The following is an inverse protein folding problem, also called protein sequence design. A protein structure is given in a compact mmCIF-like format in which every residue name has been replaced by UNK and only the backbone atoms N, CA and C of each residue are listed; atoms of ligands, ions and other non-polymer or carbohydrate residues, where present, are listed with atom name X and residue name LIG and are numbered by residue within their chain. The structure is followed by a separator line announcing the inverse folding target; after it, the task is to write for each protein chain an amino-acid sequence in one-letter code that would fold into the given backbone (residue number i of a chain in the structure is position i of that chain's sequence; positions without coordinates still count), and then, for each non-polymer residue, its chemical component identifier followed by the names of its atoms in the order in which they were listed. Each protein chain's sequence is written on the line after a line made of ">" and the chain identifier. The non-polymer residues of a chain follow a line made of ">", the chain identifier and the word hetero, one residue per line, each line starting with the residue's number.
data_IF_946058053811
#
_entry.id   IF_946058053811
#
_cell.length_a   1.000
_cell.length_b   1.000
_cell.length_c   1.000
_cell.angle_alpha   90.00
_cell.angle_beta   90.00
_cell.angle_gamma   90.00
#
_symmetry.space_group_name_H-M   'P 1'
#
loop_
_entity.id
_entity.type
_entity.pdbx_description
1 polymer ?
#
# COMPACT_ATOMS: atom_id res chain seq x y z
N UNK A 1 -74.46 -16.87 -9.96
CA UNK A 1 -73.77 -16.11 -9.14
C UNK A 1 -72.21 -15.82 -10.14
N UNK A 2 -72.32 -14.06 -9.69
CA UNK A 2 -70.97 -13.56 -9.62
C UNK A 2 -70.02 -14.09 -9.46
N UNK A 3 -68.65 -13.91 -10.07
CA UNK A 3 -68.51 -13.28 -10.05
C UNK A 3 -66.86 -12.68 -10.02
N UNK A 4 -65.57 -12.69 -10.39
CA UNK A 4 -64.61 -12.37 -9.63
C UNK A 4 -63.08 -13.00 -9.42
N UNK A 5 -62.22 -13.62 -10.39
CA UNK A 5 -61.37 -13.16 -10.66
C UNK A 5 -59.53 -13.37 -10.22
N UNK A 6 -58.91 -14.17 -10.50
CA UNK A 6 -57.41 -14.33 -10.80
C UNK A 6 -56.75 -13.32 -9.86
N UNK A 7 -55.89 -13.48 -9.07
CA UNK A 7 -54.69 -12.62 -8.52
C UNK A 7 -53.37 -13.73 -7.35
N UNK A 8 -52.33 -13.31 -7.57
CA UNK A 8 -51.03 -13.97 -7.14
C UNK A 8 -50.89 -15.26 -6.56
N UNK A 9 -50.32 -16.27 -6.66
CA UNK A 9 -49.71 -16.87 -6.01
C UNK A 9 -48.02 -16.91 -6.75
N UNK A 10 -47.50 -15.56 -6.67
CA UNK A 10 -46.15 -15.24 -7.22
C UNK A 10 -45.33 -14.35 -6.21
N UNK A 11 -45.08 -14.38 -4.74
CA UNK A 11 -44.45 -13.77 -4.07
C UNK A 11 -43.94 -14.84 -2.84
N UNK A 12 -42.56 -15.37 -2.67
CA UNK A 12 -41.75 -15.76 -2.00
C UNK A 12 -40.40 -16.27 -2.54
N UNK A 13 -40.04 -15.60 -3.40
CA UNK A 13 -38.53 -15.82 -3.84
C UNK A 13 -37.77 -14.52 -3.62
N UNK A 14 -37.82 -13.92 -2.50
CA UNK A 14 -37.34 -12.86 -2.34
C UNK A 14 -36.87 -12.70 -0.63
N UNK A 15 -35.70 -13.69 -0.49
CA UNK A 15 -35.12 -13.74 0.84
C UNK A 15 -34.21 -14.63 1.08
N UNK A 16 -32.99 -14.88 0.40
CA UNK A 16 -31.68 -14.10 1.39
C UNK A 16 -30.32 -14.49 0.01
N UNK A 17 -29.91 -12.97 -0.71
CA UNK A 17 -29.06 -12.84 -1.04
C UNK A 17 -28.41 -11.50 -0.35
N UNK A 18 -28.81 -11.52 0.63
CA UNK A 18 -27.54 -10.63 1.07
C UNK A 18 -26.45 -11.16 1.69
N UNK A 19 -25.98 -11.48 0.52
CA UNK A 19 -24.34 -11.96 0.85
C UNK A 19 -24.06 -11.10 1.76
N UNK A 20 -23.42 -11.72 3.07
CA UNK A 20 -22.73 -10.61 4.00
C UNK A 20 -21.18 -9.93 3.16
N UNK A 21 -20.89 -9.32 1.65
CA UNK A 21 -20.02 -8.89 1.63
C UNK A 21 -19.81 -7.65 3.15
N UNK A 22 -19.52 -8.22 4.12
CA UNK A 22 -18.77 -7.08 4.90
C UNK A 22 -18.35 -6.18 4.25
N UNK A 23 -18.37 -4.61 3.89
CA UNK A 23 -17.43 -3.73 3.60
C UNK A 23 -16.70 -3.69 4.05
N UNK A 24 -15.70 -4.48 4.11
CA UNK A 24 -14.04 -4.38 4.73
C UNK A 24 -13.68 -2.92 4.16
N UNK A 25 -13.75 -1.67 4.66
CA UNK A 25 -13.47 -0.51 4.50
C UNK A 25 -11.93 -0.77 3.73
N UNK A 26 -11.67 -0.85 2.40
CA UNK A 26 -10.61 -0.86 1.62
C UNK A 26 -9.50 0.63 1.71
N UNK A 27 -8.54 -0.12 2.40
CA UNK A 27 -7.93 1.86 2.43
C UNK A 27 -8.01 2.28 3.76
N UNK A 28 -7.25 3.86 3.60
CA UNK A 28 -6.86 4.50 5.10
C UNK A 28 -8.57 5.29 5.33
N UNK A 29 -8.39 4.66 6.40
CA UNK A 29 -9.70 5.71 7.15
C UNK A 29 -9.78 6.85 7.91
N UNK A 30 -9.44 7.51 6.98
CA UNK A 30 -9.77 9.37 7.58
C UNK A 30 -9.94 10.37 8.11
N UNK A 31 -11.35 9.55 8.56
CA UNK A 31 -11.91 9.89 9.49
C UNK A 31 -11.11 9.60 11.10
N UNK A 32 -10.29 8.89 11.23
CA UNK A 32 -9.41 8.64 12.57
C UNK A 32 -8.65 9.85 12.52
N UNK A 33 -7.97 10.15 11.38
CA UNK A 33 -7.47 11.06 11.04
C UNK A 33 -7.85 12.44 11.79
N UNK A 34 -9.04 12.99 11.36
CA UNK A 34 -9.96 13.61 12.49
C UNK A 34 -9.96 14.13 13.51
N UNK A 35 -10.25 12.56 14.11
CA UNK A 35 -10.49 12.48 15.89
C UNK A 35 -8.97 12.75 16.24
N UNK A 36 -7.60 13.21 15.71
CA UNK A 36 -6.49 13.41 16.18
C UNK A 36 -5.43 14.53 16.01
N UNK A 37 -6.48 15.18 14.86
CA UNK A 37 -6.26 16.54 14.25
C UNK A 37 -7.02 17.43 14.16
N UNK A 38 -6.98 18.29 14.79
CA UNK A 38 -7.83 19.69 14.96
C UNK A 38 -7.87 19.95 13.69
N UNK A 39 -9.12 20.39 12.63
CA UNK A 39 -8.77 20.59 11.34
C UNK A 39 -9.86 22.14 11.46
N UNK A 40 -9.43 22.87 10.90
CA UNK A 40 -10.52 24.29 10.83
C UNK A 40 -11.58 23.94 9.75
N UNK A 41 -12.84 24.48 9.98
CA UNK A 41 -14.28 24.77 8.89
C UNK A 41 -13.77 24.45 7.44
N UNK A 42 -12.87 25.58 6.92
CA UNK A 42 -12.50 25.58 5.56
C UNK A 42 -11.34 23.75 4.80
N UNK A 43 -10.48 24.17 6.03
CA UNK A 43 -9.60 22.54 5.51
C UNK A 43 -10.50 21.20 5.64
N UNK A 44 -11.51 21.02 7.11
CA UNK A 44 -12.00 19.97 6.92
C UNK A 44 -12.67 19.25 4.84
N UNK A 45 -13.31 20.58 4.93
CA UNK A 45 -14.09 20.15 3.58
C UNK A 45 -12.70 20.01 2.24
N UNK A 46 -11.87 20.76 2.00
CA UNK A 46 -10.60 20.36 1.22
C UNK A 46 -10.33 19.13 1.30
N UNK A 47 -9.93 18.95 2.84
CA UNK A 47 -9.29 17.28 3.21
C UNK A 47 -9.87 16.10 2.60
N UNK A 48 -11.79 16.29 2.44
CA UNK A 48 -12.53 15.21 2.84
C UNK A 48 -12.53 15.24 1.33
N UNK A 49 -12.25 15.83 0.19
CA UNK A 49 -12.88 15.97 -1.18
C UNK A 49 -11.65 15.57 -1.48
N UNK A 50 -10.15 15.96 -0.93
CA UNK A 50 -9.27 15.50 -1.52
C UNK A 50 -8.57 13.88 -1.28
N UNK A 51 -9.41 13.42 -0.46
CA UNK A 51 -9.13 12.16 0.39
C UNK A 51 -9.95 11.24 -0.51
N UNK A 52 -11.12 11.83 -0.63
CA UNK A 52 -12.53 11.19 -1.24
C UNK A 52 -12.10 10.59 -3.24
N UNK A 53 -11.47 11.91 -3.69
CA UNK A 53 -10.71 12.06 -4.58
C UNK A 53 -9.40 10.60 -5.30
N UNK A 54 -8.70 10.71 -3.78
CA UNK A 54 -7.76 9.61 -3.87
C UNK A 54 -8.11 8.65 -3.77
N UNK A 55 -8.94 8.45 -2.61
CA UNK A 55 -9.31 6.75 -2.74
C UNK A 55 -10.29 6.02 -3.91
N UNK A 56 -10.81 7.08 -4.48
CA UNK A 56 -11.80 6.86 -5.70
C UNK A 56 -10.84 6.29 -6.77
N UNK A 57 -9.78 7.22 -6.96
CA UNK A 57 -8.65 6.50 -7.92
C UNK A 57 -7.99 5.15 -7.49
N UNK A 58 -7.71 5.26 -6.23
CA UNK A 58 -6.61 3.61 -5.89
C UNK A 58 -8.02 2.69 -6.14
N UNK A 59 -9.19 2.47 -5.88
CA UNK A 59 -10.38 1.47 -6.37
C UNK A 59 -10.35 1.50 -8.09
N UNK A 60 -10.73 2.78 -8.22
CA UNK A 60 -10.23 2.61 -9.96
C UNK A 60 -9.36 1.53 -10.49
N UNK A 61 -7.69 1.57 -10.01
CA UNK A 61 -6.96 1.60 -10.20
C UNK A 61 -7.18 -0.41 -9.87
N UNK A 62 -7.75 -0.52 -8.93
CA UNK A 62 -7.68 -1.64 -8.17
C UNK A 62 -9.35 -2.35 -9.31
N UNK A 63 -9.95 -1.88 -9.21
CA UNK A 63 -10.89 -2.55 -10.91
C UNK A 63 -10.20 -2.56 -12.23
N UNK A 64 -9.32 -1.91 -12.42
CA UNK A 64 -9.11 -2.11 -14.04
C UNK A 64 -8.05 -3.51 -13.33
N UNK A 65 -7.21 -3.29 -12.36
CA UNK A 65 -6.49 -4.55 -12.36
C UNK A 65 -7.09 -6.04 -12.45
N UNK A 66 -8.28 -6.05 -11.60
CA UNK A 66 -8.98 -7.07 -11.59
C UNK A 66 -9.45 -7.70 -13.05
N UNK A 67 -9.93 -6.51 -14.19
CA UNK A 67 -10.57 -6.55 -15.12
C UNK A 67 -9.77 -7.44 -16.40
N UNK A 68 -8.18 -6.99 -15.89
CA UNK A 68 -7.40 -8.02 -17.20
C UNK A 68 -7.58 -9.02 -17.11
N UNK A 69 -8.21 -9.79 -16.37
CA UNK A 69 -8.00 -11.58 -16.07
C UNK A 69 -6.85 -12.11 -16.05
N UNK A 70 -6.35 -13.48 -15.19
CA UNK A 70 -5.76 -14.01 -14.84
C UNK A 70 -4.88 -13.25 -13.34
N UNK A 71 -3.63 -13.87 -12.82
CA UNK A 71 -3.13 -13.14 -11.34
C UNK A 71 -3.31 -11.62 -11.45
N UNK A 72 -3.77 -11.00 -10.80
CA UNK A 72 -3.59 -9.29 -10.98
C UNK A 72 -2.22 -9.22 -10.55
N UNK A 73 -1.53 -8.60 -11.29
CA UNK A 73 -0.04 -7.93 -10.90
C UNK A 73 -0.19 -7.07 -9.81
N UNK A 74 -0.27 -7.23 -8.76
CA UNK A 74 0.32 -6.75 -7.31
C UNK A 74 1.77 -5.78 -6.85
N UNK A 75 2.39 -5.99 -7.80
CA UNK A 75 3.46 -4.95 -8.08
C UNK A 75 3.01 -3.60 -9.05
N UNK A 76 2.71 -4.00 -10.24
CA UNK A 76 2.18 -2.97 -11.21
C UNK A 76 1.06 -2.15 -10.23
N UNK A 77 -0.14 -2.84 -9.65
CA UNK A 77 -1.00 -2.08 -8.70
C UNK A 77 -0.62 -1.77 -7.44
N UNK A 78 0.81 -1.87 -6.69
CA UNK A 78 1.42 -1.02 -5.72
C UNK A 78 1.88 0.08 -6.02
N UNK A 79 2.69 -0.12 -7.56
CA UNK A 79 3.32 1.38 -7.65
C UNK A 79 2.31 2.44 -8.24
N UNK A 80 1.09 1.83 -9.07
CA UNK A 80 -0.18 2.96 -9.13
C UNK A 80 0.25 4.04 -8.00
N UNK A 81 -0.71 2.81 -6.66
CA UNK A 81 -1.03 3.48 -5.69
C UNK A 81 0.01 4.09 -4.64
N UNK A 82 1.44 3.61 -4.93
CA UNK A 82 2.44 4.72 -4.02
C UNK A 82 2.27 6.38 -4.77
N UNK A 83 2.76 6.16 -6.16
CA UNK A 83 2.35 7.40 -6.83
C UNK A 83 0.95 7.95 -6.72
N UNK A 84 -0.32 7.44 -6.43
CA UNK A 84 -1.36 8.38 -6.17
C UNK A 84 -1.18 8.69 -4.50
N UNK A 85 -0.51 8.04 -3.88
CA UNK A 85 -0.06 8.93 -2.59
C UNK A 85 0.76 9.73 -2.35
N UNK A 86 1.76 9.92 -2.99
CA UNK A 86 2.92 10.93 -3.54
C UNK A 86 1.94 12.56 -4.06
N UNK A 87 1.37 12.22 -5.28
CA UNK A 87 0.34 13.10 -5.48
C UNK A 87 -0.69 13.76 -4.40
N UNK A 88 -1.53 12.48 -3.47
CA UNK A 88 -2.18 13.37 -2.64
C UNK A 88 -1.85 14.04 -1.38
N UNK A 89 -0.35 13.75 -1.26
CA UNK A 89 0.65 14.37 -0.19
C UNK A 89 1.03 15.77 -0.84
N UNK A 90 1.15 15.85 -1.98
CA UNK A 90 1.39 17.32 -2.69
C UNK A 90 -0.30 18.26 -2.63
N UNK A 91 -1.11 17.24 -3.08
CA UNK A 91 -2.21 18.52 -3.26
C UNK A 91 -2.91 18.34 -1.53
N UNK A 92 -2.76 18.00 -0.46
CA UNK A 92 -2.88 17.92 0.44
C UNK A 92 -2.11 19.00 1.57
N UNK A 93 -0.42 19.32 1.41
CA UNK A 93 0.36 20.48 1.42
C UNK A 93 -0.48 21.86 0.99
N UNK A 94 -1.27 21.69 0.10
CA UNK A 94 -2.34 23.06 0.28
C UNK A 94 -3.58 23.01 1.05
N UNK A 95 -3.55 22.44 2.14
CA UNK A 95 -4.66 22.84 2.56
C UNK A 95 -3.69 22.71 4.29
N UNK A 96 -2.63 21.45 4.93
CA UNK A 96 -2.67 21.39 5.70
C UNK A 96 -1.46 21.72 6.13
N UNK A 97 -1.21 22.56 7.17
CA UNK A 97 0.03 23.59 7.55
C UNK A 97 1.61 21.88 7.90
N UNK A 98 2.50 22.72 8.31
CA UNK A 98 3.41 21.47 8.10
C UNK A 98 3.28 21.11 9.45
N UNK A 99 3.10 20.93 10.59
CA UNK A 99 2.81 20.10 11.65
C UNK A 99 1.37 19.28 11.23
N UNK A 100 0.57 19.60 10.58
CA UNK A 100 -0.69 18.67 10.23
C UNK A 100 -0.12 17.67 8.89
N UNK A 101 0.90 18.20 8.31
CA UNK A 101 1.30 17.45 7.20
C UNK A 101 2.11 16.33 7.49
N UNK A 102 2.45 16.55 8.91
CA UNK A 102 3.48 15.55 9.43
C UNK A 102 2.54 14.09 9.76
N UNK A 103 2.01 14.88 10.81
CA UNK A 103 0.86 13.80 10.92
C UNK A 103 0.02 12.76 10.08
N UNK A 104 -0.37 13.90 8.85
CA UNK A 104 -0.94 13.42 7.71
C UNK A 104 -0.33 12.01 7.61
N UNK A 105 0.89 12.27 6.96
CA UNK A 105 2.04 11.65 6.58
C UNK A 105 2.31 10.33 7.43
N UNK A 106 2.21 10.79 8.50
CA UNK A 106 2.17 9.59 9.56
C UNK A 106 1.31 8.82 9.66
N UNK A 107 0.71 8.69 9.57
CA UNK A 107 -1.15 8.22 10.07
C UNK A 107 -0.77 7.76 8.09
N UNK A 108 -0.73 7.96 7.37
CA UNK A 108 -1.36 7.25 5.93
C UNK A 108 0.20 6.42 5.82
N UNK A 109 0.76 6.61 6.36
CA UNK A 109 2.28 5.59 6.26
C UNK A 109 1.76 4.43 7.02
N UNK A 110 1.32 4.29 8.53
CA UNK A 110 0.91 3.47 9.12
C UNK A 110 -0.63 2.51 8.95
N UNK A 111 -1.15 3.23 8.08
CA UNK A 111 -3.01 3.08 7.74
C UNK A 111 -2.69 2.40 5.98
N UNK A 112 -1.70 2.43 5.72
CA UNK A 112 -1.69 2.18 4.03
C UNK A 112 -1.25 0.98 3.74
N UNK A 113 -1.60 0.19 2.73
CA UNK A 113 -0.96 -1.26 2.68
C UNK A 113 0.28 -0.98 1.93
N UNK A 114 1.84 -1.06 2.49
CA UNK A 114 2.81 -1.06 1.65
C UNK A 114 3.42 -2.25 0.91
N UNK A 115 4.19 -1.90 0.18
CA UNK A 115 5.39 -2.92 -0.68
C UNK A 115 5.98 -3.35 0.20
N UNK A 116 6.26 -4.77 -0.31
CA UNK A 116 7.34 -5.13 0.81
C UNK A 116 8.87 -4.65 0.93
N UNK A 117 9.36 -4.28 -0.25
CA UNK A 117 10.13 -3.74 -0.88
C UNK A 117 10.59 -2.48 0.44
N UNK A 118 12.17 -1.44 0.56
CA UNK A 118 12.66 -0.22 0.92
C UNK A 118 11.53 0.85 -0.09
N UNK A 119 10.97 1.43 0.21
CA UNK A 119 10.03 2.85 -0.41
C UNK A 119 11.37 3.88 -1.04
N UNK A 120 10.51 4.61 -1.54
CA UNK A 120 11.72 5.84 -2.56
C UNK A 120 11.99 6.19 -1.10
N UNK A 121 11.88 7.14 -0.44
CA UNK A 121 12.17 7.85 0.57
C UNK A 121 13.59 7.65 1.32
N UNK A 122 13.71 5.77 1.70
CA UNK A 122 14.72 4.89 1.91
C UNK A 122 15.73 4.63 1.19
N UNK A 123 15.15 4.75 -0.10
CA UNK A 123 16.13 4.37 -1.39
C UNK A 123 17.20 5.38 -1.97
N UNK A 124 16.28 7.22 -1.68
CA UNK A 124 17.13 7.83 -1.53
C UNK A 124 17.96 8.34 -0.53
N UNK A 125 17.34 8.28 0.64
CA UNK A 125 18.77 8.02 1.83
C UNK A 125 20.03 6.82 1.67
N UNK A 126 19.73 5.98 1.50
CA UNK A 126 21.07 4.70 0.74
C UNK A 126 21.87 5.11 -0.19
N UNK A 127 20.78 6.03 -1.38
CA UNK A 127 21.74 6.64 -2.38
C UNK A 127 22.72 7.84 -1.19
N UNK A 128 21.87 8.61 -1.05
CA UNK A 128 22.54 9.98 -0.31
C UNK A 128 23.89 9.60 0.24
N UNK A 129 23.20 8.60 1.76
CA UNK A 129 24.42 8.14 2.65
C UNK A 129 25.56 7.41 2.51
N UNK A 130 25.13 6.43 2.07
CA UNK A 130 26.18 5.85 1.10
C UNK A 130 27.03 5.94 0.02
N UNK A 131 27.02 7.20 -0.49
CA UNK A 131 26.84 8.11 -1.91
C UNK A 131 27.43 7.62 -3.01
N UNK A 132 26.14 6.29 -3.05
CA UNK A 132 26.01 5.57 -4.52
C UNK A 132 26.49 6.11 -5.57
N UNK A 133 27.16 5.72 -6.62
CA UNK A 133 27.05 5.96 -8.24
C UNK A 133 25.67 5.72 -8.44
N UNK A 134 24.70 6.47 -10.19
CA UNK A 134 24.74 5.29 -10.58
C UNK A 134 24.23 4.35 -10.40
N UNK A 135 25.00 3.64 -11.05
CA UNK A 135 25.22 2.37 -11.16
C UNK A 135 25.66 1.97 -10.52
N UNK A 136 26.01 1.95 -9.22
CA UNK A 136 25.81 0.98 -7.62
C UNK A 136 24.06 1.39 -7.37
N UNK A 137 23.49 2.65 -7.45
CA UNK A 137 22.01 2.65 -7.28
C UNK A 137 21.29 1.87 -8.09
N UNK A 138 21.54 1.42 -9.07
CA UNK A 138 21.25 0.79 -10.11
C UNK A 138 20.78 -0.89 -10.05
N UNK A 139 21.79 -1.33 -9.45
CA UNK A 139 21.89 -2.46 -8.64
C UNK A 139 21.14 -2.36 -7.34
N UNK A 140 21.75 -1.52 -6.32
CA UNK A 140 20.70 -1.53 -5.01
C UNK A 140 18.66 -1.74 -5.12
N UNK A 141 17.97 -0.85 -6.59
CA UNK A 141 17.07 -0.60 -6.79
C UNK A 141 16.57 -1.87 -7.15
N UNK A 142 17.42 -2.81 -8.49
CA UNK A 142 17.36 -3.86 -8.84
C UNK A 142 17.12 -5.11 -7.99
N UNK A 143 17.95 -4.79 -6.61
CA UNK A 143 17.92 -6.22 -5.98
C UNK A 143 16.84 -5.62 -4.78
N UNK A 144 16.38 -4.97 -4.94
CA UNK A 144 14.89 -4.56 -4.04
C UNK A 144 13.74 -4.85 -4.72
N UNK A 145 13.57 -4.67 -6.66
CA UNK A 145 12.47 -5.27 -7.15
C UNK A 145 12.62 -6.43 -7.24
N UNK A 146 13.80 -7.36 -7.18
CA UNK A 146 13.75 -8.53 -7.49
C UNK A 146 13.26 -9.41 -5.68
N UNK A 147 13.53 -8.80 -4.67
CA UNK A 147 12.79 -8.77 -3.53
C UNK A 147 11.75 -8.96 -3.33
N UNK A 148 10.91 -7.96 -4.05
CA UNK A 148 9.37 -7.78 -3.73
C UNK A 148 8.55 -8.49 -4.60
N UNK A 149 9.58 -9.27 -6.11
CA UNK A 149 8.81 -9.87 -6.64
C UNK A 149 8.72 -11.46 -6.03
N UNK A 150 9.99 -11.74 -5.20
CA UNK A 150 10.17 -12.62 -5.45
C UNK A 150 9.55 -12.88 -3.54
N UNK A 151 9.04 -12.13 -2.94
CA UNK A 151 8.02 -12.24 -2.02
C UNK A 151 6.39 -12.43 -2.26
N UNK A 152 6.05 -11.37 -3.43
CA UNK A 152 5.06 -11.77 -3.17
C UNK A 152 4.62 -12.84 -4.25
N UNK A 153 5.55 -13.34 -5.33
CA UNK A 153 5.24 -14.98 -5.75
C UNK A 153 5.09 -15.86 -5.04
N UNK A 154 6.08 -15.88 -3.32
CA UNK A 154 5.04 -16.70 -2.06
C UNK A 154 4.17 -16.13 -1.84
N UNK A 155 3.28 -15.32 -2.27
CA UNK A 155 2.41 -14.73 -1.62
C UNK A 155 1.14 -16.64 -1.13
N UNK A 156 1.25 -17.11 -2.36
CA UNK A 156 0.39 -18.33 -2.46
C UNK A 156 1.07 -19.39 -1.26
N UNK A 157 1.96 -19.15 -1.14
CA UNK A 157 2.41 -20.30 -0.02
C UNK A 157 2.32 -19.90 1.30
N UNK A 158 2.63 -18.54 1.77
CA UNK A 158 1.99 -18.14 3.39
C UNK A 158 0.52 -18.06 3.38
N UNK A 159 0.03 -17.49 2.12
CA UNK A 159 -1.68 -16.90 2.30
C UNK A 159 -2.41 -16.50 3.96
N UNK A 160 -1.67 -15.72 4.26
CA UNK A 160 -2.28 -14.86 5.53
C UNK A 160 -1.54 -15.06 6.58
N UNK A 161 -0.33 -16.13 6.87
CA UNK A 161 0.35 -16.61 7.69
C UNK A 161 1.21 -15.66 8.20
N UNK A 162 1.70 -15.14 8.98
CA UNK A 162 2.40 -14.17 9.10
C UNK A 162 3.75 -14.90 9.80
N UNK A 163 3.63 -16.19 10.52
CA UNK A 163 5.32 -16.54 10.18
C UNK A 163 6.09 -16.91 9.69
N UNK A 164 5.40 -18.02 8.42
CA UNK A 164 5.50 -18.03 7.09
C UNK A 164 5.87 -17.03 6.33
N UNK A 165 5.27 -15.97 6.49
CA UNK A 165 5.15 -14.82 5.59
C UNK A 165 7.10 -14.40 6.04
N UNK A 166 6.91 -14.03 7.45
CA UNK A 166 8.21 -13.54 8.30
C UNK A 166 9.53 -14.65 7.52
N UNK A 167 9.56 -15.44 7.88
CA UNK A 167 10.05 -16.37 6.93
C UNK A 167 10.60 -16.08 5.85
N UNK A 168 9.94 -16.24 5.20
CA UNK A 168 9.81 -15.63 3.77
C UNK A 168 11.01 -14.32 3.49
N UNK A 169 10.16 -13.52 4.25
CA UNK A 169 10.97 -11.73 4.30
C UNK A 169 12.14 -12.53 4.20
N UNK A 170 12.81 -12.70 5.44
CA UNK A 170 14.45 -12.85 6.03
C UNK A 170 14.60 -13.49 5.15
N UNK A 171 14.70 -14.61 4.19
CA UNK A 171 15.25 -15.36 3.30
C UNK A 171 15.28 -14.37 2.04
N UNK A 172 14.54 -13.92 1.57
CA UNK A 172 14.36 -12.98 0.06
C UNK A 172 15.48 -11.40 0.93
N UNK A 173 15.06 -10.99 2.03
CA UNK A 173 15.84 -10.10 2.40
C UNK A 173 17.37 -10.44 2.39
N UNK A 174 17.27 -11.51 3.05
CA UNK A 174 18.91 -11.75 3.40
C UNK A 174 19.44 -12.23 1.90
N UNK A 175 18.99 -12.68 0.55
CA UNK A 175 19.53 -12.39 -0.66
C UNK A 175 19.59 -11.46 -1.39
N UNK A 176 18.61 -10.48 -1.21
CA UNK A 176 18.82 -9.16 -1.35
C UNK A 176 20.12 -8.81 -1.09
N UNK A 177 20.50 -8.56 0.15
CA UNK A 177 21.59 -7.88 1.14
C UNK A 177 22.84 -8.35 0.53
N UNK A 178 22.78 -9.68 0.21
CA UNK A 178 23.95 -10.10 -0.51
C UNK A 178 24.39 -9.99 -1.71
N UNK A 179 23.32 -9.66 -2.88
CA UNK A 179 23.14 -9.32 -3.76
C UNK A 179 24.23 -7.86 -4.30
N UNK A 180 23.49 -6.81 -3.14
CA UNK A 180 24.20 -5.35 -3.02
C UNK A 180 25.12 -5.70 -2.09
N UNK A 181 25.97 -6.55 -0.99
CA UNK A 181 26.55 -6.70 -0.75
C UNK A 181 28.20 -7.04 -1.83
N UNK A 182 27.98 -7.72 -2.76
CA UNK A 182 28.61 -8.10 -4.16
C UNK A 182 29.23 -7.14 -5.05
N UNK A 183 27.78 -6.38 -4.72
CA UNK A 183 28.28 -5.13 -6.19
C UNK A 183 28.82 -3.76 -5.29
N UNK A 184 28.85 -3.44 -4.52
CA UNK A 184 28.68 -2.18 -3.44
C UNK A 184 30.15 -2.71 -2.58
N UNK A 185 31.52 -1.39 -2.82
CA UNK A 185 32.63 -1.40 -2.29
C UNK A 185 32.14 -1.66 -0.24
N UNK A 186 33.36 -2.27 0.16
CA UNK A 186 32.78 -2.23 1.39
C UNK A 186 32.39 -1.13 2.09
N UNK A 187 33.04 -0.25 1.90
CA UNK A 187 33.07 0.94 2.73
C UNK A 187 30.94 1.47 2.08
N UNK A 188 30.90 1.78 1.34
CA UNK A 188 29.38 1.70 0.46
C UNK A 188 28.79 0.92 0.91
N UNK A 189 28.95 -0.27 1.54
CA UNK A 189 28.34 -1.57 1.83
C UNK A 189 27.63 -1.12 3.31
N UNK A 190 28.68 -0.76 3.98
CA UNK A 190 28.84 -0.48 5.63
C UNK A 190 27.63 0.96 5.73
N UNK A 191 27.78 1.76 5.42
CA UNK A 191 27.00 2.77 5.15
C UNK A 191 25.48 2.38 4.67
N UNK A 192 24.97 1.24 3.49
CA UNK A 192 24.02 0.64 3.18
C UNK A 192 23.55 0.00 4.48
N UNK A 193 24.19 -0.71 5.14
CA UNK A 193 23.99 -2.10 6.21
C UNK A 193 23.01 -1.16 7.15
N UNK A 194 23.87 0.12 7.61
CA UNK A 194 23.55 1.08 8.89
C UNK A 194 22.28 1.49 8.29
N UNK A 195 22.25 2.19 7.16
CA UNK A 195 21.30 2.81 6.59
C UNK A 195 19.76 1.90 7.29
N UNK A 196 20.01 0.67 6.86
CA UNK A 196 18.67 -0.06 6.64
C UNK A 196 18.68 -1.30 7.93
N UNK A 197 19.23 -0.92 8.85
CA UNK A 197 19.67 -2.19 10.32
C UNK A 197 18.35 -2.36 11.04
N UNK A 198 17.35 -0.81 10.94
CA UNK A 198 16.12 -1.60 11.49
C UNK A 198 14.84 -1.55 10.89
N UNK A 199 15.30 -2.24 9.51
CA UNK A 199 13.92 -2.48 8.50
C UNK A 199 13.92 -4.04 8.81
N UNK A 200 12.76 -4.23 9.07
CA UNK A 200 11.96 -5.68 9.91
C UNK A 200 10.74 -5.98 9.05
N UNK A 201 10.21 -7.18 9.00
CA UNK A 201 9.27 -7.58 8.42
C UNK A 201 8.11 -7.02 9.45
N UNK A 202 6.70 -6.48 9.28
CA UNK A 202 6.04 -5.85 9.46
C UNK A 202 4.86 -6.88 9.26
N UNK A 203 4.42 -8.05 9.92
CA UNK A 203 3.23 -8.93 10.04
C UNK A 203 1.97 -7.65 9.88
N UNK A 204 1.27 -8.66 9.03
CA UNK A 204 -0.53 -7.75 9.12
C UNK A 204 -1.12 -7.89 10.35
N UNK A 205 -1.69 -6.85 10.42
CA UNK A 205 -2.74 -6.69 11.86
C UNK A 205 -4.10 -7.44 11.38
#
# INVERSE_FOLDING_TARGET
>A
MKSVKTLFLALTLGAVFIACSGDKKKGVDYNQFKTEVQLSPDQVKNFDEITKKYQDLQEQNFQAAKAQGGNMDRVALGIKNEELRAQQSIEMAKVLDGPQMEKFNAFVDENSRKRPRYDNALLEKIKTEAQLSEEEFSVVNAANDAFEKAFNDAHDVYHGNNDLAKEYWEKFDAQRKAAIKAALTPEHYAKFEETVKDIKFKGRK
#
